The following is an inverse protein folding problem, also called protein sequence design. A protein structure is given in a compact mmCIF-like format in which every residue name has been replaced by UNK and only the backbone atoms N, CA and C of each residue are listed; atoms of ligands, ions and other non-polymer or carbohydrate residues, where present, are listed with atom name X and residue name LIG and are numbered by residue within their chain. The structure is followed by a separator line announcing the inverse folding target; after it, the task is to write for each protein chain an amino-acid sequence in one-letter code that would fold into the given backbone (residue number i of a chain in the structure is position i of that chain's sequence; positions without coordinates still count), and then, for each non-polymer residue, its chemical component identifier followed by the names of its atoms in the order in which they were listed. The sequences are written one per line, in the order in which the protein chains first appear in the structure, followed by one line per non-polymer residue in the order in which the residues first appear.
data_IF_478977693441
#
_entry.id   IF_478977693441
#
_cell.length_a   1.000
_cell.length_b   1.000
_cell.length_c   1.000
_cell.angle_alpha   90.00
_cell.angle_beta   90.00
_cell.angle_gamma   90.00
#
_symmetry.space_group_name_H-M   'P 1'
#
loop_
_entity.id
_entity.type
_entity.pdbx_description
1 polymer ?
#
# COMPACT_ATOMS: atom_id res chain seq x y z
N UNK A 1 -4.51 -23.10 -8.84
CA UNK A 1 -4.20 -23.30 -6.73
C UNK A 1 -4.88 -22.36 -6.40
N UNK A 2 -5.84 -22.49 -5.52
CA UNK A 2 -6.56 -21.64 -4.25
C UNK A 2 -5.81 -21.22 -3.50
N UNK A 3 -5.43 -20.49 -3.34
CA UNK A 3 -5.05 -19.07 -2.07
C UNK A 3 -5.44 -19.56 -0.66
N UNK A 4 -5.30 -20.22 0.28
CA UNK A 4 -5.88 -21.14 1.56
C UNK A 4 -6.35 -19.19 2.34
N UNK A 5 -7.37 -19.00 2.48
CA UNK A 5 -7.48 -17.73 3.32
C UNK A 5 -6.78 -18.14 5.15
N UNK A 6 -5.73 -17.75 5.12
CA UNK A 6 -5.87 -18.02 6.16
C UNK A 6 -6.09 -17.33 7.38
N UNK A 7 -7.27 -17.50 7.85
CA UNK A 7 -7.86 -16.26 9.24
C UNK A 7 -7.02 -16.46 10.31
N UNK A 8 -7.13 -15.26 10.69
CA UNK A 8 -6.49 -14.85 11.94
C UNK A 8 -7.11 -14.21 12.82
N UNK A 9 -7.68 -15.31 14.04
CA UNK A 9 -8.61 -15.17 14.59
C UNK A 9 -8.01 -14.39 16.40
N UNK A 10 -8.64 -13.09 16.57
CA UNK A 10 -7.88 -12.45 17.60
C UNK A 10 -8.86 -13.09 18.59
N UNK A 11 -8.41 -13.79 19.82
CA UNK A 11 -9.10 -14.42 20.78
C UNK A 11 -9.20 -13.79 22.17
N UNK A 12 -10.02 -13.28 22.90
CA UNK A 12 -9.68 -13.02 24.17
C UNK A 12 -9.54 -13.71 25.26
N UNK A 13 -8.63 -14.40 26.00
CA UNK A 13 -8.72 -15.18 26.85
C UNK A 13 -9.14 -14.82 28.56
N UNK A 14 -10.09 -13.79 28.48
CA UNK A 14 -10.57 -13.53 29.55
C UNK A 14 -12.04 -14.23 30.31
N UNK A 15 -12.46 -13.94 31.05
CA UNK A 15 -13.85 -13.98 32.45
C UNK A 15 -14.80 -13.33 30.98
N UNK A 16 -16.03 -13.75 30.98
CA UNK A 16 -16.99 -13.17 29.81
C UNK A 16 -17.66 -11.69 30.87
N UNK A 17 -17.23 -10.91 30.76
CA UNK A 17 -17.83 -9.25 31.36
C UNK A 17 -18.70 -8.89 30.11
N UNK A 18 -19.38 -8.70 29.74
CA UNK A 18 -20.43 -7.99 28.41
C UNK A 18 -19.78 -6.46 28.76
N UNK A 19 -18.64 -5.90 28.41
CA UNK A 19 -18.02 -4.62 27.78
C UNK A 19 -17.48 -4.93 27.10
N UNK A 20 -17.71 -3.31 26.19
CA UNK A 20 -16.47 -3.15 25.33
C UNK A 20 -15.47 -3.13 25.59
N UNK A 21 -14.35 -3.92 24.45
CA UNK A 21 -13.54 -3.63 24.56
C UNK A 21 -12.30 -2.45 24.69
N UNK A 22 -11.80 -2.53 25.21
CA UNK A 22 -10.39 -0.94 25.43
C UNK A 22 -9.83 -1.26 24.26
N UNK A 23 -9.04 -2.00 23.92
CA UNK A 23 -7.74 -2.52 23.38
C UNK A 23 -8.28 -2.38 21.80
N UNK A 24 -9.60 -1.88 21.32
CA UNK A 24 -9.65 -1.86 20.12
C UNK A 24 -8.74 -0.66 19.27
N UNK A 25 -9.00 -0.74 17.67
CA UNK A 25 -8.31 -0.17 16.60
C UNK A 25 -8.66 1.22 16.96
N UNK A 26 -8.83 2.46 16.73
CA UNK A 26 -9.35 4.09 16.69
C UNK A 26 -9.08 3.96 15.41
N UNK A 27 -9.91 4.88 14.58
CA UNK A 27 -10.26 5.02 13.01
C UNK A 27 -8.63 5.62 12.53
N UNK A 28 -8.30 6.57 12.78
CA UNK A 28 -6.60 7.04 12.07
C UNK A 28 -5.75 5.88 12.08
N UNK A 29 -5.62 5.06 12.90
CA UNK A 29 -4.83 4.20 13.25
C UNK A 29 -4.99 3.17 11.94
N UNK A 30 -6.30 2.47 11.81
CA UNK A 30 -6.92 1.75 11.13
C UNK A 30 -6.82 1.99 9.74
N UNK A 31 -7.21 3.48 9.27
CA UNK A 31 -6.75 4.06 8.29
C UNK A 31 -5.25 4.02 7.55
N UNK A 32 -4.37 4.21 8.63
CA UNK A 32 -3.00 4.48 8.49
C UNK A 32 -2.40 2.79 8.10
N UNK A 33 -2.85 1.66 8.82
CA UNK A 33 -2.50 0.49 8.76
C UNK A 33 -3.12 0.37 7.57
N UNK A 34 -4.03 0.76 6.72
CA UNK A 34 -4.35 0.29 5.36
C UNK A 34 -3.69 0.85 3.96
N UNK A 35 -3.29 2.41 4.61
CA UNK A 35 -2.05 2.44 3.93
C UNK A 35 -0.84 2.00 3.44
N UNK A 36 -0.28 1.84 4.76
CA UNK A 36 1.22 0.73 4.88
C UNK A 36 0.68 -0.56 3.95
N UNK A 37 -0.61 -1.11 4.33
CA UNK A 37 -0.82 -2.40 3.95
C UNK A 37 -0.90 -2.74 2.20
N UNK A 38 -1.62 -1.22 2.13
CA UNK A 38 -1.70 -0.86 0.72
C UNK A 38 -0.25 -0.82 0.11
N UNK A 39 1.12 -0.27 0.20
CA UNK A 39 2.17 0.10 0.43
C UNK A 39 3.29 -1.01 -0.46
N UNK A 40 2.59 -2.32 0.51
CA UNK A 40 2.86 -3.64 0.03
C UNK A 40 2.74 -3.88 -0.61
N UNK A 41 1.90 -3.61 -1.70
CA UNK A 41 1.68 -4.01 -2.97
C UNK A 41 2.57 -3.81 -4.38
N UNK A 42 3.45 -2.59 -3.93
CA UNK A 42 4.60 -2.20 -5.07
C UNK A 42 5.22 -2.76 -5.23
N UNK A 43 5.65 -2.79 -6.18
CA UNK A 43 6.93 -3.83 -7.40
C UNK A 43 8.23 -2.72 -6.85
N UNK A 44 8.19 -1.16 -6.61
CA UNK A 44 9.44 -0.72 -6.64
C UNK A 44 10.08 -1.37 -5.01
N UNK A 45 11.50 -1.38 -6.12
CA UNK A 45 12.58 -2.25 -4.86
C UNK A 45 12.93 -0.77 -3.90
N UNK A 46 13.17 0.01 -4.34
CA UNK A 46 13.53 1.41 -2.91
C UNK A 46 12.79 1.62 -2.19
N UNK A 47 11.23 2.06 -2.94
CA UNK A 47 10.40 2.99 -1.98
C UNK A 47 9.25 2.23 -2.34
N UNK A 48 8.02 1.76 -0.92
CA UNK A 48 7.21 1.44 -1.28
C UNK A 48 6.07 2.30 -0.67
N UNK A 49 5.56 2.83 -1.29
CA UNK A 49 4.47 4.13 -0.61
C UNK A 49 2.97 3.35 -0.93
N UNK A 50 1.69 3.54 0.05
CA UNK A 50 0.59 3.50 -0.04
C UNK A 50 -0.31 5.18 0.61
N UNK A 51 -1.43 5.15 0.01
CA UNK A 51 -2.27 5.78 0.46
C UNK A 51 -3.68 5.32 0.53
N UNK A 52 -4.66 6.29 1.29
CA UNK A 52 -5.92 6.02 1.25
C UNK A 52 -6.21 7.02 1.64
N UNK A 53 -7.60 7.14 1.31
CA UNK A 53 -8.55 7.96 1.10
C UNK A 53 -9.97 7.84 1.68
N UNK A 54 -10.15 8.72 2.56
CA UNK A 54 -11.17 8.76 3.49
C UNK A 54 -12.35 9.63 3.65
N UNK A 55 -13.96 9.04 3.46
CA UNK A 55 -14.99 10.67 3.60
C UNK A 55 -15.00 11.06 5.17
N UNK A 56 -16.04 11.82 5.39
CA UNK A 56 -16.19 12.49 7.00
C UNK A 56 -17.26 11.38 6.87
N UNK A 57 -17.48 10.26 6.62
CA UNK A 57 -18.07 9.47 7.46
C UNK A 57 -17.43 8.21 7.31
N UNK A 58 -16.14 8.06 7.50
CA UNK A 58 -15.13 7.62 7.80
C UNK A 58 -15.19 6.22 7.31
N UNK A 59 -15.44 6.15 5.78
CA UNK A 59 -15.46 4.97 4.71
C UNK A 59 -14.31 5.78 3.59
N UNK A 60 -13.62 4.18 3.42
CA UNK A 60 -12.69 4.50 2.53
C UNK A 60 -13.23 4.32 1.37
N UNK A 61 -12.93 5.54 0.14
CA UNK A 61 -13.18 5.89 -1.13
C UNK A 61 -12.13 5.79 -1.98
N UNK A 62 -11.06 5.48 -1.65
CA UNK A 62 -9.41 5.14 -2.33
C UNK A 62 -8.75 4.52 -1.58
N UNK A 63 -7.70 3.70 -2.37
CA UNK A 63 -6.90 3.07 -2.12
C UNK A 63 -6.00 3.17 -3.04
N UNK A 64 -4.57 3.24 -2.88
CA UNK A 64 -3.38 3.42 -3.39
C UNK A 64 -2.05 3.32 -3.35
N UNK A 65 -1.03 2.86 -4.38
CA UNK A 65 0.54 3.03 -3.68
C UNK A 65 1.21 2.90 -5.48
N UNK A 66 2.38 3.22 -5.20
CA UNK A 66 3.53 3.65 -6.18
C UNK A 66 3.21 2.51 -7.07
N UNK A 67 3.37 2.96 -8.47
CA UNK A 67 3.88 1.87 -9.63
C UNK A 67 3.73 2.04 -10.80
N UNK A 68 3.79 1.33 -11.88
CA UNK A 68 3.38 2.04 -13.56
C UNK A 68 2.55 2.07 -13.86
N UNK A 69 2.26 2.95 -14.94
CA UNK A 69 1.00 2.53 -14.96
C UNK A 69 0.34 1.52 -15.57
N UNK A 70 -1.18 1.78 -15.66
CA UNK A 70 -1.94 0.43 -16.25
C UNK A 70 -1.46 -0.06 -17.62
N UNK A 71 -1.53 -1.33 -18.00
CA UNK A 71 -1.10 -1.94 -18.63
C UNK A 71 0.22 -2.13 -19.46
N UNK A 72 1.60 -1.75 -18.54
CA UNK A 72 2.69 -1.59 -18.26
C UNK A 72 3.22 -2.67 -17.89
N UNK A 73 3.72 -4.04 -18.61
CA UNK A 73 4.46 -5.34 -17.64
C UNK A 73 5.61 -4.28 -16.84
N UNK A 74 5.68 -4.74 -15.30
CA UNK A 74 6.67 -4.15 -14.72
C UNK A 74 7.61 -5.26 -14.68
N UNK A 75 7.57 -6.37 -15.46
CA UNK A 75 8.78 -6.73 -15.64
C UNK A 75 10.08 -6.90 -16.62
N UNK A 76 9.15 -5.67 -17.64
CA UNK A 76 9.34 -5.40 -18.94
C UNK A 76 10.18 -3.87 -18.86
N UNK A 77 9.82 -3.14 -17.82
CA UNK A 77 10.12 -1.95 -17.47
C UNK A 77 11.13 -1.57 -16.15
N UNK A 78 11.87 -0.79 -16.31
CA UNK A 78 12.93 -0.92 -15.65
C UNK A 78 12.44 0.10 -14.65
N UNK A 79 12.85 -0.38 -13.50
CA UNK A 79 12.71 0.07 -12.06
C UNK A 79 13.77 1.47 -11.47
N UNK A 80 15.29 0.94 -11.87
CA UNK A 80 16.71 1.65 -11.60
C UNK A 80 16.17 3.34 -11.60
N UNK A 81 16.67 3.91 -10.83
CA UNK A 81 16.74 5.35 -10.43
C UNK A 81 17.94 5.64 -11.70
N UNK A 82 19.04 5.08 -12.06
CA UNK A 82 20.33 5.36 -12.83
C UNK A 82 20.23 4.07 -13.59
N UNK A 83 20.73 4.83 -14.91
CA UNK A 83 21.32 3.92 -15.88
C UNK A 83 21.77 4.72 -17.29
N UNK A 84 22.86 4.03 -17.96
CA UNK A 84 23.71 4.69 -18.89
C UNK A 84 22.89 5.23 -19.92
N UNK A 85 21.70 4.79 -20.63
CA UNK A 85 20.56 5.31 -21.37
C UNK A 85 19.37 5.87 -20.24
N UNK A 86 18.48 6.47 -20.44
CA UNK A 86 17.61 7.49 -19.91
C UNK A 86 16.56 6.66 -20.04
N UNK A 87 15.77 5.96 -21.34
CA UNK A 87 14.95 5.27 -21.72
C UNK A 87 15.32 3.67 -20.38
N UNK A 88 16.86 3.39 -19.73
CA UNK A 88 16.21 2.68 -19.22
C UNK A 88 16.65 2.70 -17.09
N UNK A 89 15.96 3.94 -16.91
CA UNK A 89 15.40 4.63 -15.99
C UNK A 89 14.05 4.35 -15.87
N UNK A 90 13.57 4.51 -14.27
CA UNK A 90 12.09 4.52 -13.79
C UNK A 90 11.77 5.98 -14.43
N UNK A 91 12.28 7.14 -14.82
CA UNK A 91 11.59 8.32 -15.18
C UNK A 91 12.06 8.99 -16.61
N UNK A 92 11.76 8.07 -17.68
CA UNK A 92 11.63 7.95 -18.67
C UNK A 92 10.97 9.75 -19.39
N UNK A 93 9.84 10.34 -18.31
CA UNK A 93 9.32 11.35 -18.69
C UNK A 93 8.97 12.22 -17.68
N UNK A 94 9.77 11.79 -16.97
CA UNK A 94 9.42 12.59 -15.40
C UNK A 94 10.86 13.18 -14.82
N UNK A 95 11.91 13.70 -15.58
CA UNK A 95 12.72 14.33 -15.21
C UNK A 95 13.22 15.29 -16.50
N UNK A 96 12.48 16.17 -16.76
CA UNK A 96 12.58 17.95 -17.58
C UNK A 96 14.34 17.82 -16.78
N UNK A 97 15.17 17.79 -17.49
CA UNK A 97 16.54 18.51 -16.34
C UNK A 97 16.24 20.17 -16.30
N UNK A 98 16.20 19.73 -14.82
CA UNK A 98 16.67 21.43 -14.19
C UNK A 98 17.78 21.75 -14.43
N UNK A 99 17.92 22.85 -15.35
CA UNK A 99 18.39 24.03 -15.67
C UNK A 99 18.33 24.88 -14.26
#
# INVERSE_FOLDING_TARGET
MCPTIDYYKVTSTGNITQTKRQDFLEWPEYFMAVAFLSAQRSKDPNSQVGACIVNQENKIVGIGYNGMPNGCSDDLLPWSRTADDQLDTKYPYGESQAD
#
